data_IF_705980639410
#
_entry.id   IF_705980639410
#
_cell.length_a   1.000
_cell.length_b   1.000
_cell.length_c   1.000
_cell.angle_alpha   90.00
_cell.angle_beta   90.00
_cell.angle_gamma   90.00
#
_symmetry.space_group_name_H-M   'P 1'
#
loop_
_entity.id
_entity.type
_entity.pdbx_description
1 polymer ?
#
# COMPACT_ATOMS: atom_id res chain seq x y z
N UNK A 1 -13.10 23.59 -22.15
CA UNK A 1 -12.61 22.56 -20.95
C UNK A 1 -11.15 22.09 -21.69
N UNK A 2 -10.47 22.94 -21.15
CA UNK A 2 -9.06 22.30 -21.62
C UNK A 2 -8.57 21.53 -20.11
N UNK A 3 -8.53 20.00 -20.05
CA UNK A 3 -8.46 19.17 -18.60
C UNK A 3 -7.08 20.07 -17.95
N UNK A 4 -6.87 19.92 -17.11
CA UNK A 4 -5.25 20.51 -16.19
C UNK A 4 -4.37 18.59 -16.45
N UNK A 5 -3.33 19.51 -16.76
CA UNK A 5 -2.37 18.39 -16.77
C UNK A 5 -1.17 18.44 -15.68
N UNK A 6 -1.27 17.40 -15.42
CA UNK A 6 -0.58 17.08 -13.96
C UNK A 6 0.74 15.98 -14.42
N UNK A 7 1.88 16.89 -14.24
CA UNK A 7 2.52 16.16 -15.08
C UNK A 7 3.55 16.34 -16.22
N UNK A 8 4.67 15.52 -16.25
CA UNK A 8 5.59 15.27 -17.25
C UNK A 8 5.13 14.88 -18.47
N UNK A 9 4.89 15.39 -19.90
CA UNK A 9 4.57 13.96 -20.80
C UNK A 9 5.39 13.27 -21.21
N UNK A 10 5.38 12.04 -21.30
CA UNK A 10 6.19 10.83 -22.02
C UNK A 10 5.65 10.58 -23.57
N UNK A 11 6.82 10.49 -24.38
CA UNK A 11 6.19 9.86 -25.95
C UNK A 11 6.92 8.58 -25.44
N UNK A 12 5.30 7.66 -26.26
CA UNK A 12 5.45 6.16 -25.94
C UNK A 12 4.90 5.47 -27.56
N UNK A 13 5.58 4.35 -27.67
CA UNK A 13 5.06 3.43 -28.96
C UNK A 13 3.88 3.24 -29.22
N UNK A 14 3.13 3.62 -30.32
CA UNK A 14 1.69 3.58 -30.58
C UNK A 14 1.37 1.88 -31.31
N UNK A 15 0.19 1.54 -30.50
CA UNK A 15 -0.24 -0.04 -31.23
C UNK A 15 -0.14 -0.27 -32.39
N UNK A 16 -0.70 1.10 -32.97
CA UNK A 16 -0.79 0.93 -34.50
C UNK A 16 0.16 1.18 -35.15
N UNK A 17 1.25 2.36 -34.71
CA UNK A 17 2.46 2.50 -35.00
C UNK A 17 2.46 4.01 -34.59
N UNK A 18 3.86 4.65 -34.60
CA UNK A 18 3.83 5.70 -34.85
C UNK A 18 4.20 6.01 -32.97
N UNK A 19 3.86 7.29 -32.55
CA UNK A 19 4.29 7.49 -31.35
C UNK A 19 2.87 8.27 -30.44
N UNK A 20 2.77 7.93 -29.39
CA UNK A 20 1.28 8.21 -28.66
C UNK A 20 1.91 9.17 -27.70
N UNK A 21 1.40 10.43 -26.75
CA UNK A 21 1.49 11.12 -26.03
C UNK A 21 0.62 10.33 -24.40
N UNK A 22 1.62 10.11 -23.25
CA UNK A 22 0.90 9.32 -22.51
C UNK A 22 1.74 10.88 -20.56
N UNK A 23 0.79 10.32 -19.96
CA UNK A 23 1.28 10.91 -18.48
C UNK A 23 1.94 9.66 -18.26
N UNK A 24 2.57 10.02 -16.75
CA UNK A 24 3.24 8.78 -15.66
C UNK A 24 2.37 8.09 -15.45
N UNK A 25 1.09 8.86 -15.24
CA UNK A 25 0.14 7.65 -14.55
C UNK A 25 -0.59 6.40 -15.58
N UNK A 26 -0.73 6.76 -16.46
CA UNK A 26 -0.63 6.20 -17.67
C UNK A 26 -0.01 5.01 -18.35
N UNK A 27 1.15 5.85 -18.53
CA UNK A 27 2.74 4.94 -18.41
C UNK A 27 2.46 3.72 -18.05
N UNK A 28 2.35 4.07 -15.72
CA UNK A 28 2.81 2.71 -15.15
C UNK A 28 1.93 1.89 -15.24
N UNK A 29 0.54 2.34 -16.13
CA UNK A 29 -0.39 0.98 -15.90
C UNK A 29 -0.14 0.87 -16.81
N UNK A 30 0.57 1.31 -18.46
CA UNK A 30 0.84 0.46 -19.35
C UNK A 30 2.06 -0.63 -19.18
N UNK A 31 2.70 -0.07 -18.03
CA UNK A 31 4.12 -0.95 -17.72
C UNK A 31 3.14 -2.57 -16.89
N UNK A 32 2.17 -2.26 -16.39
CA UNK A 32 1.53 -2.76 -15.50
C UNK A 32 0.72 -4.15 -16.85
N UNK A 33 0.15 -3.85 -17.31
CA UNK A 33 -0.06 -4.67 -18.44
C UNK A 33 0.46 -5.34 -19.31
N UNK A 34 2.02 -5.08 -19.52
CA UNK A 34 3.01 -5.17 -20.20
C UNK A 34 3.40 -6.84 -19.40
N UNK A 35 3.93 -6.59 -18.39
CA UNK A 35 4.01 -7.62 -17.06
C UNK A 35 3.18 -8.73 -17.26
N UNK A 36 1.96 -7.95 -16.66
CA UNK A 36 1.04 -9.04 -16.84
C UNK A 36 0.83 -10.11 -18.48
N UNK A 37 0.35 -9.31 -19.07
CA UNK A 37 0.35 -9.99 -20.51
C UNK A 37 2.01 -10.93 -20.78
N UNK A 38 3.08 -10.71 -20.49
CA UNK A 38 4.20 -11.40 -20.46
C UNK A 38 4.15 -12.55 -19.35
N UNK A 39 3.79 -12.14 -18.01
CA UNK A 39 3.38 -13.17 -17.14
C UNK A 39 2.87 -14.06 -17.94
N UNK A 40 1.82 -14.31 -18.71
CA UNK A 40 0.95 -14.90 -18.88
C UNK A 40 0.92 -15.88 -20.47
N UNK A 41 1.24 -15.34 -20.93
CA UNK A 41 2.04 -15.40 -22.51
C UNK A 41 2.42 -17.08 -22.53
N UNK A 42 3.39 -17.24 -21.60
CA UNK A 42 3.91 -19.05 -21.71
C UNK A 42 3.04 -20.00 -21.05
N UNK A 43 1.54 -19.47 -20.71
CA UNK A 43 0.79 -20.00 -20.05
C UNK A 43 -0.60 -20.10 -21.35
N UNK A 44 -0.06 -19.89 -22.47
CA UNK A 44 -0.86 -19.68 -23.84
C UNK A 44 -1.79 -18.74 -24.20
N UNK A 45 -0.73 -17.63 -23.05
CA UNK A 45 -2.30 -16.51 -23.53
C UNK A 45 -1.90 -15.46 -24.93
N UNK A 46 -3.06 -15.68 -25.96
CA UNK A 46 -2.88 -14.70 -26.77
C UNK A 46 -3.77 -13.01 -26.43
N UNK A 47 -2.98 -12.26 -26.35
CA UNK A 47 -3.49 -10.78 -26.05
C UNK A 47 -3.60 -10.09 -27.55
N UNK A 48 -5.20 -9.10 -27.47
CA UNK A 48 -4.68 -8.02 -28.55
C UNK A 48 -4.85 -6.88 -28.06
N UNK A 49 -4.58 -6.25 -28.54
CA UNK A 49 -4.79 -4.60 -28.02
C UNK A 49 -5.43 -4.05 -29.16
N UNK A 50 -7.02 -3.55 -29.26
CA UNK A 50 -8.06 -2.83 -30.00
C UNK A 50 -7.73 -1.46 -30.19
N UNK A 51 -7.24 -1.10 -29.21
CA UNK A 51 -7.17 0.53 -28.75
C UNK A 51 -6.56 1.46 -29.58
N UNK A 52 -6.15 2.35 -30.00
CA UNK A 52 -5.61 3.84 -30.74
C UNK A 52 -4.72 4.26 -29.93
N UNK A 53 -4.23 3.61 -28.75
CA UNK A 53 -3.46 4.23 -27.72
C UNK A 53 -1.75 3.89 -27.82
N UNK A 54 -1.89 3.46 -26.52
CA UNK A 54 -0.13 2.89 -25.86
C UNK A 54 0.08 1.86 -26.59
N UNK A 55 1.34 1.32 -27.22
CA UNK A 55 1.78 -0.03 -27.73
C UNK A 55 1.71 -0.97 -26.57
N UNK A 56 1.18 -1.65 -26.10
CA UNK A 56 1.39 -2.99 -24.94
C UNK A 56 2.57 -3.72 -25.13
N UNK A 57 3.50 -4.00 -24.61
CA UNK A 57 4.20 -5.25 -25.10
C UNK A 57 3.80 -7.16 -24.93
N UNK A 58 4.00 -7.62 -25.54
CA UNK A 58 3.33 -8.89 -25.67
C UNK A 58 1.97 -9.27 -26.08
N UNK A 59 1.22 -8.29 -26.21
CA UNK A 59 0.15 -8.12 -27.00
C UNK A 59 -0.05 -7.45 -28.60
N UNK A 60 -0.59 -8.12 -29.55
CA UNK A 60 -0.88 -8.21 -31.17
C UNK A 60 -1.91 -7.16 -31.43
N UNK A 61 -1.28 -6.00 -31.96
CA UNK A 61 -2.55 -4.54 -32.82
C UNK A 61 -3.54 -5.83 -33.90
N UNK A 62 -4.39 -4.75 -33.00
CA UNK A 62 -5.57 -5.64 -33.65
C UNK A 62 -6.75 -4.53 -33.85
N UNK A 63 -7.23 -3.92 -35.34
CA UNK A 63 -8.49 -3.49 -35.20
C UNK A 63 -9.93 -3.96 -34.80
N UNK A 64 -10.57 -3.44 -33.91
CA UNK A 64 -11.64 -4.18 -33.46
C UNK A 64 -12.46 -4.60 -34.28
N UNK A 65 -12.46 -3.99 -36.11
CA UNK A 65 -13.46 -4.13 -36.86
C UNK A 65 -13.38 -5.27 -37.62
N UNK A 66 -11.97 -6.15 -37.06
CA UNK A 66 -11.16 -7.26 -38.11
C UNK A 66 -11.03 -8.23 -36.85
N UNK A 67 -12.04 -8.35 -35.88
CA UNK A 67 -12.30 -9.37 -34.77
C UNK A 67 -13.18 -10.39 -35.46
N UNK A 68 -12.46 -11.65 -35.37
CA UNK A 68 -13.62 -12.31 -35.78
C UNK A 68 -13.71 -13.53 -34.60
N UNK A 69 -14.69 -13.75 -34.26
CA UNK A 69 -14.61 -14.60 -33.26
C UNK A 69 -15.63 -15.45 -33.45
N UNK A 70 -14.34 -17.04 -33.62
CA UNK A 70 -14.85 -18.34 -33.58
C UNK A 70 -15.44 -19.00 -32.41
N UNK A 71 -17.14 -18.63 -31.98
CA UNK A 71 -17.21 -19.09 -31.30
C UNK A 71 -17.21 -20.35 -30.57
N UNK A 72 -16.42 -21.45 -30.06
CA UNK A 72 -16.09 -22.80 -29.22
C UNK A 72 -16.95 -22.98 -28.04
N UNK A 73 -17.54 -21.75 -27.37
CA UNK A 73 -17.40 -22.07 -26.04
C UNK A 73 -18.80 -21.00 -25.32
N UNK A 74 -19.98 -21.08 -24.87
CA UNK A 74 -20.74 -21.31 -24.43
C UNK A 74 -20.66 -19.98 -23.20
N UNK A 75 -20.89 -18.37 -23.61
CA UNK A 75 -20.57 -17.68 -22.60
C UNK A 75 -21.52 -18.11 -20.87
N UNK A 76 -22.03 -18.36 -20.84
CA UNK A 76 -23.15 -18.77 -19.85
C UNK A 76 -22.44 -19.85 -19.01
N UNK A 77 -21.75 -20.63 -19.71
CA UNK A 77 -20.83 -22.10 -18.96
C UNK A 77 -19.78 -21.47 -18.56
N UNK A 78 -18.97 -20.46 -19.21
CA UNK A 78 -17.97 -19.61 -18.42
C UNK A 78 -18.28 -18.91 -17.34
N UNK A 79 -19.42 -18.11 -17.13
CA UNK A 79 -19.70 -17.31 -16.45
C UNK A 79 -20.40 -18.60 -15.09
N UNK A 80 -21.21 -19.18 -15.34
CA UNK A 80 -21.21 -20.06 -14.29
C UNK A 80 -19.89 -21.26 -13.88
N UNK A 81 -19.10 -21.36 -14.64
CA UNK A 81 -17.67 -22.37 -14.07
C UNK A 81 -16.88 -20.77 -13.12
N UNK A 82 -16.92 -19.86 -13.82
CA UNK A 82 -16.48 -18.85 -12.65
C UNK A 82 -16.56 -18.33 -11.52
N UNK A 83 -18.03 -18.12 -11.82
CA UNK A 83 -18.85 -18.00 -10.34
C UNK A 83 -18.56 -19.02 -9.41
N UNK A 84 -18.78 -20.84 -10.03
CA UNK A 84 -19.10 -21.57 -8.88
C UNK A 84 -18.14 -22.27 -8.46
N UNK A 85 -16.77 -22.12 -9.53
CA UNK A 85 -15.07 -23.04 -9.19
C UNK A 85 -14.35 -21.59 -8.82
N UNK A 86 -14.28 -20.39 -9.05
CA UNK A 86 -13.29 -19.43 -8.50
C UNK A 86 -13.28 -18.70 -7.68
N UNK A 87 -15.06 -18.89 -6.98
CA UNK A 87 -14.54 -17.73 -6.13
C UNK A 87 -15.57 -18.86 -4.37
N UNK A 88 -15.18 -18.46 -3.30
CA UNK A 88 -16.26 -19.65 -2.62
C UNK A 88 -17.11 -18.16 -1.98
N UNK A 89 -18.14 -18.66 -1.39
CA UNK A 89 -18.91 -18.22 -0.48
C UNK A 89 -18.80 -17.60 0.32
N UNK A 90 -19.10 -15.53 0.39
CA UNK A 90 -18.41 -15.17 1.44
C UNK A 90 -19.68 -15.63 2.96
N UNK A 91 -18.68 -16.14 4.27
CA UNK A 91 -19.34 -16.21 5.16
C UNK A 91 -19.48 -15.02 6.11
N UNK A 92 -21.21 -14.84 6.06
CA UNK A 92 -22.14 -13.76 6.62
C UNK A 92 -22.17 -14.39 8.38
N UNK A 93 -21.49 -15.16 8.52
CA UNK A 93 -21.53 -15.69 9.66
C UNK A 93 -20.65 -15.30 10.91
N UNK A 94 -19.39 -14.92 9.70
CA UNK A 94 -17.98 -14.49 10.56
C UNK A 94 -18.00 -12.93 11.11
N UNK A 95 -18.09 -12.99 12.68
CA UNK A 95 -17.91 -11.75 13.48
C UNK A 95 -16.42 -11.27 12.94
N UNK A 96 -16.51 -10.04 11.79
CA UNK A 96 -15.20 -9.62 11.52
C UNK A 96 -14.72 -8.37 12.78
N UNK A 97 -15.24 -8.88 13.77
CA UNK A 97 -14.74 -8.10 15.06
C UNK A 97 -13.50 -9.42 15.60
N UNK A 98 -14.11 -10.16 15.15
CA UNK A 98 -13.24 -11.56 15.90
C UNK A 98 -11.44 -11.38 15.22
N UNK A 99 -12.00 -11.08 13.50
CA UNK A 99 -10.53 -11.11 13.13
C UNK A 99 -9.43 -9.57 13.03
N UNK A 100 -10.00 -9.00 13.91
CA UNK A 100 -9.25 -7.69 14.17
C UNK A 100 -8.75 -7.45 15.34
N UNK A 101 -8.19 -8.63 16.14
CA UNK A 101 -7.51 -9.12 17.49
C UNK A 101 -7.17 -7.41 17.74
N UNK A 102 -7.87 -6.89 18.56
CA UNK A 102 -7.89 -5.83 19.16
C UNK A 102 -6.86 -5.63 20.60
N UNK A 103 -6.79 -7.02 21.51
CA UNK A 103 -5.71 -7.49 22.43
C UNK A 103 -4.52 -7.39 21.58
N UNK A 104 -4.34 -8.29 20.63
CA UNK A 104 -2.66 -8.06 20.10
C UNK A 104 -2.26 -6.30 19.73
N UNK A 105 -3.58 -5.88 18.81
CA UNK A 105 -2.63 -4.52 18.55
C UNK A 105 -2.38 -3.70 19.78
N UNK A 106 -3.28 -3.75 20.98
CA UNK A 106 -2.96 -3.34 22.14
C UNK A 106 -1.51 -3.58 22.62
N UNK A 107 -1.13 -5.09 22.68
CA UNK A 107 0.16 -5.53 23.29
C UNK A 107 1.17 -5.01 22.38
N UNK A 108 1.14 -4.74 20.84
CA UNK A 108 2.29 -4.05 20.10
C UNK A 108 2.44 -2.83 20.26
N UNK A 109 1.10 -1.85 20.40
CA UNK A 109 1.84 -0.47 20.80
C UNK A 109 2.23 -0.58 22.05
N UNK A 110 1.96 -1.22 23.55
CA UNK A 110 2.19 -0.96 24.93
C UNK A 110 3.37 -1.22 24.50
N UNK A 111 4.43 -2.32 23.69
CA UNK A 111 5.41 -3.19 24.11
C UNK A 111 6.22 -2.34 23.12
N UNK A 112 5.77 -1.43 22.39
CA UNK A 112 6.51 -0.42 21.43
C UNK A 112 6.80 0.88 22.40
N UNK A 113 6.28 1.05 23.23
CA UNK A 113 5.96 2.15 24.24
C UNK A 113 7.00 2.12 25.25
N UNK A 114 6.91 0.57 25.70
CA UNK A 114 7.96 0.11 26.82
C UNK A 114 9.13 0.44 26.39
N UNK A 115 9.50 0.12 25.19
CA UNK A 115 10.77 -0.15 24.20
C UNK A 115 11.35 1.58 24.19
N UNK A 116 10.42 2.81 23.66
CA UNK A 116 10.61 4.05 23.81
C UNK A 116 10.62 4.70 25.36
N UNK A 117 9.81 4.21 26.41
CA UNK A 117 10.72 4.68 27.48
C UNK A 117 11.96 4.91 28.39
N UNK A 118 12.64 3.73 27.35
CA UNK A 118 14.00 3.52 27.71
C UNK A 118 14.55 5.05 27.94
N UNK A 119 15.31 5.19 29.47
CA UNK A 119 16.59 6.48 29.30
C UNK A 119 17.15 6.50 28.63
N UNK A 120 17.73 7.72 27.97
CA UNK A 120 18.72 8.19 26.81
C UNK A 120 19.26 9.56 26.98
N UNK A 121 20.57 9.12 27.32
CA UNK A 121 21.60 10.58 27.60
C UNK A 121 21.99 11.21 26.24
N UNK A 122 22.27 10.14 25.02
CA UNK A 122 22.52 10.61 24.13
C UNK A 122 22.71 9.93 22.63
N UNK A 123 22.40 10.61 21.33
CA UNK A 123 21.72 10.44 19.73
C UNK A 123 22.24 8.66 20.16
N UNK A 124 23.03 8.26 20.45
CA UNK A 124 23.38 6.51 19.74
C UNK A 124 21.97 5.97 20.44
N UNK A 125 22.14 6.26 21.88
CA UNK A 125 21.08 5.24 22.84
C UNK A 125 19.63 5.88 22.20
N UNK A 126 19.49 7.49 21.58
CA UNK A 126 18.57 7.51 21.26
C UNK A 126 17.83 6.88 19.74
N UNK A 127 19.27 6.31 18.75
CA UNK A 127 18.85 5.80 17.56
C UNK A 127 18.68 4.42 18.24
N UNK A 128 18.82 4.08 18.85
CA UNK A 128 19.04 2.27 19.38
C UNK A 128 17.69 2.01 19.58
N UNK A 129 17.41 2.93 20.87
CA UNK A 129 15.99 2.50 20.88
C UNK A 129 14.67 3.11 20.22
N UNK A 130 14.95 4.06 18.91
CA UNK A 130 14.14 4.06 17.64
C UNK A 130 13.93 3.18 17.12
N UNK A 131 15.52 2.32 16.76
CA UNK A 131 15.38 1.17 15.74
C UNK A 131 15.15 0.01 16.54
N UNK A 132 15.29 -0.03 17.77
CA UNK A 132 14.66 -1.03 18.27
C UNK A 132 13.20 -1.39 18.53
N UNK A 133 12.15 -0.19 18.62
CA UNK A 133 10.87 -0.51 18.61
C UNK A 133 10.71 -0.65 17.24
N UNK A 134 11.44 -0.21 15.84
CA UNK A 134 10.84 -0.55 14.47
C UNK A 134 11.53 -1.73 13.89
N UNK A 135 11.86 -2.11 14.78
CA UNK A 135 12.54 -3.90 14.44
C UNK A 135 11.01 -4.66 15.42
N UNK A 136 10.87 -4.64 16.37
CA UNK A 136 10.24 -5.29 16.99
C UNK A 136 8.91 -4.99 15.81
N UNK A 137 8.39 -3.73 15.65
CA UNK A 137 7.15 -3.91 14.31
C UNK A 137 7.05 -4.72 13.36
N UNK A 138 8.60 -4.51 12.84
CA UNK A 138 8.73 -5.25 11.56
C UNK A 138 8.57 -7.04 11.71
N UNK A 139 8.99 -7.67 13.20
CA UNK A 139 8.63 -8.71 12.84
C UNK A 139 7.66 -9.06 12.97
N UNK A 140 6.11 -8.55 12.78
CA UNK A 140 5.01 -8.77 12.68
C UNK A 140 4.89 -8.81 11.02
N UNK A 141 5.68 -8.29 10.01
CA UNK A 141 5.63 -8.30 9.04
C UNK A 141 4.91 -9.49 8.20
N UNK A 142 5.60 -10.72 8.21
CA UNK A 142 5.89 -11.88 7.79
C UNK A 142 5.26 -12.89 8.40
N UNK A 143 4.37 -12.49 9.58
CA UNK A 143 3.06 -13.18 10.25
C UNK A 143 1.94 -12.80 9.79
N UNK A 144 1.57 -13.98 9.01
CA UNK A 144 -0.11 -13.39 8.37
C UNK A 144 -1.19 -12.97 9.01
N UNK A 145 -1.27 -13.61 10.15
CA UNK A 145 -2.21 -13.51 11.56
C UNK A 145 -1.87 -11.78 12.18
N UNK A 146 -0.39 -11.51 12.02
CA UNK A 146 -0.19 -10.03 12.33
C UNK A 146 -0.42 -8.92 11.59
N UNK A 147 -0.25 -9.27 10.13
CA UNK A 147 0.34 -8.66 8.94
C UNK A 147 -0.69 -7.19 9.13
N UNK A 148 -2.35 -7.36 9.32
CA UNK A 148 -2.88 -6.50 8.97
C UNK A 148 -2.67 -5.20 9.69
N UNK A 149 -2.47 -5.48 11.27
CA UNK A 149 -1.90 -4.69 12.49
C UNK A 149 -0.81 -4.02 12.34
N UNK A 150 0.40 -4.46 11.14
CA UNK A 150 1.41 -4.59 11.23
C UNK A 150 1.32 -2.81 10.33
N UNK A 151 0.49 -3.50 9.06
CA UNK A 151 -0.27 -2.23 7.85
C UNK A 151 -0.52 -0.95 8.71
N UNK A 152 -1.31 -1.06 9.30
CA UNK A 152 -2.11 0.09 10.43
C UNK A 152 -1.20 1.18 10.92
N UNK A 153 -0.09 0.31 11.22
CA UNK A 153 1.31 1.44 11.94
C UNK A 153 2.27 1.78 10.86
N UNK A 154 2.59 0.69 10.10
CA UNK A 154 3.84 0.93 9.76
C UNK A 154 3.91 2.20 8.92
N UNK A 155 2.99 2.68 7.85
CA UNK A 155 3.39 4.21 7.75
C UNK A 155 3.46 5.55 8.85
N UNK A 156 2.97 5.62 9.65
CA UNK A 156 3.35 6.27 10.79
C UNK A 156 4.27 6.38 11.38
N UNK A 157 4.64 5.01 11.79
CA UNK A 157 6.08 4.42 12.43
C UNK A 157 7.35 4.57 11.38
N UNK A 158 7.34 4.61 10.02
CA UNK A 158 8.48 5.39 9.02
C UNK A 158 8.27 6.46 9.14
N UNK A 159 6.69 7.67 8.87
CA UNK A 159 7.22 9.06 8.91
C UNK A 159 7.58 9.60 10.14
N UNK A 160 7.04 9.23 11.31
CA UNK A 160 7.75 9.87 12.50
C UNK A 160 8.82 9.65 13.11
N UNK A 161 9.63 8.38 12.89
CA UNK A 161 10.83 8.07 12.85
C UNK A 161 11.93 8.72 12.10
N UNK A 162 11.48 9.03 10.61
CA UNK A 162 12.22 10.40 10.20
C UNK A 162 12.28 11.59 10.07
N UNK A 163 11.11 11.90 11.04
CA UNK A 163 10.90 13.12 11.71
C UNK A 163 12.27 12.73 12.94
N UNK A 164 11.61 11.93 13.70
CA UNK A 164 12.73 11.56 14.66
C UNK A 164 14.33 11.98 14.84
N UNK A 165 14.74 11.59 13.78
CA UNK A 165 15.88 11.27 13.16
C UNK A 165 16.11 12.43 13.19
N UNK A 166 15.28 13.54 12.10
CA UNK A 166 15.77 15.00 11.76
C UNK A 166 15.49 15.94 13.12
N UNK A 167 15.18 15.50 13.76
CA UNK A 167 15.26 16.38 15.33
C UNK A 167 16.58 15.70 16.32
N UNK A 168 17.12 14.21 15.81
CA UNK A 168 18.45 13.77 17.10
C UNK A 168 19.50 14.37 15.58
N UNK A 169 19.58 15.08 14.63
CA UNK A 169 20.98 15.23 13.85
C UNK A 169 20.58 16.27 13.09
N UNK A 170 19.48 16.90 13.03
CA UNK A 170 19.35 18.21 12.01
C UNK A 170 20.51 19.55 13.40
N UNK A 171 20.66 19.56 14.05
CA UNK A 171 21.56 20.92 14.71
C UNK A 171 22.11 20.26 16.33
N UNK A 172 22.73 21.42 16.57
CA UNK A 172 23.23 20.99 18.20
C UNK A 172 24.50 20.44 18.65
N UNK A 173 24.74 19.75 19.62
CA UNK A 173 25.18 18.80 20.34
C UNK A 173 24.13 18.05 21.37
N UNK A 174 24.81 16.74 21.91
CA UNK A 174 23.80 16.01 22.67
C UNK A 174 23.22 16.58 23.51
N UNK A 175 23.60 17.83 24.53
CA UNK A 175 22.93 18.28 26.03
C UNK A 175 21.81 19.43 25.19
N UNK A 176 22.22 20.05 24.11
CA UNK A 176 20.99 20.48 23.42
C UNK A 176 20.04 19.93 22.59
N UNK A 177 20.55 18.07 21.96
CA UNK A 177 19.10 18.07 21.44
C UNK A 177 18.32 17.10 22.28
N UNK A 178 18.95 16.23 22.89
CA UNK A 178 18.01 15.60 23.24
C UNK A 178 16.81 15.59 24.07
N UNK A 179 16.88 17.41 24.92
CA UNK A 179 15.57 17.19 25.55
C UNK A 179 14.26 17.45 24.78
N UNK A 180 14.69 18.00 23.24
CA UNK A 180 13.54 18.49 21.88
C UNK A 180 13.04 17.38 21.65
N UNK A 181 14.16 15.91 21.11
CA UNK A 181 13.91 14.74 21.14
C UNK A 181 13.10 14.43 21.93
N UNK A 182 13.40 14.30 23.17
CA UNK A 182 12.15 13.30 24.07
C UNK A 182 10.77 14.10 24.11
N UNK A 183 10.71 15.81 23.74
CA UNK A 183 9.25 15.80 24.05
C UNK A 183 8.47 15.95 22.47
N UNK A 184 9.39 15.41 21.41
CA UNK A 184 9.26 14.96 19.70
C UNK A 184 8.80 13.39 20.48
N UNK A 185 9.58 12.88 20.71
CA UNK A 185 9.31 11.15 21.18
C UNK A 185 7.82 10.87 21.66
N UNK A 186 7.19 12.24 22.81
CA UNK A 186 6.00 11.90 23.77
C UNK A 186 4.86 11.75 22.72
N UNK A 187 5.13 12.55 21.45
CA UNK A 187 4.03 13.28 20.85
C UNK A 187 3.35 11.37 20.78
N UNK A 188 4.93 11.11 19.24
CA UNK A 188 4.85 9.73 19.49
C UNK A 188 4.34 8.42 20.18
N UNK A 189 4.73 8.46 21.35
CA UNK A 189 4.22 7.76 22.82
C UNK A 189 2.94 7.78 22.91
N UNK A 190 2.61 9.30 23.09
CA UNK A 190 0.86 9.66 23.16
C UNK A 190 -0.19 9.02 22.03
N UNK A 191 0.52 8.89 20.88
CA UNK A 191 0.12 8.33 19.60
C UNK A 191 -0.35 6.92 20.04
N UNK A 192 0.78 6.00 20.38
CA UNK A 192 0.59 4.67 20.64
C UNK A 192 -0.04 4.49 21.45
N UNK A 193 -0.35 5.08 22.42
CA UNK A 193 -0.64 4.71 24.13
C UNK A 193 -2.63 4.82 23.62
N UNK A 194 -2.80 5.92 22.59
CA UNK A 194 -4.35 6.29 22.28
C UNK A 194 -4.80 5.05 20.72
N UNK A 195 -3.62 5.07 20.32
CA UNK A 195 -4.24 4.17 19.01
C UNK A 195 -5.22 2.63 18.74
N UNK A 196 -4.76 1.84 20.43
CA UNK A 196 -5.83 0.86 20.59
C UNK A 196 -6.76 1.23 20.84
N UNK A 197 -7.28 2.74 21.67
CA UNK A 197 -8.74 2.63 21.85
C UNK A 197 -9.46 3.40 20.69
N UNK A 198 -8.33 4.11 19.62
CA UNK A 198 -9.53 4.32 18.48
C UNK A 198 -9.59 3.18 17.12
N UNK A 199 -8.24 2.04 17.24
CA UNK A 199 -9.05 1.08 16.92
C UNK A 199 -9.97 0.55 17.07
N UNK A 200 -10.19 0.26 18.30
CA UNK A 200 -11.21 -0.67 19.25
C UNK A 200 -12.78 0.18 18.77
N UNK A 201 -13.12 1.36 18.75
CA UNK A 201 -13.62 2.05 19.11
C UNK A 201 -14.17 2.90 17.37
N UNK A 202 -13.39 2.76 16.16
CA UNK A 202 -13.67 3.69 15.40
C UNK A 202 -13.43 2.38 14.44
N UNK A 203 -13.17 1.36 14.02
CA UNK A 203 -13.28 0.18 13.17
C UNK A 203 -14.27 0.11 12.13
N UNK A 204 -15.19 0.09 12.68
CA UNK A 204 -16.79 0.35 11.53
C UNK A 204 -17.26 1.83 11.48
N UNK A 205 -15.91 2.88 11.05
CA UNK A 205 -16.46 4.28 11.18
C UNK A 205 -15.66 4.36 10.10
N UNK A 206 -15.99 5.56 8.80
CA UNK A 206 -15.59 6.25 7.85
C UNK A 206 -14.70 7.18 8.31
N UNK A 207 -13.80 7.80 7.90
CA UNK A 207 -12.53 8.19 8.23
C UNK A 207 -13.78 9.96 7.86
N UNK A 208 -13.76 10.70 8.95
CA UNK A 208 -14.22 11.99 8.80
C UNK A 208 -14.01 13.00 7.94
N UNK A 209 -12.36 12.44 7.18
CA UNK A 209 -11.88 13.03 5.74
C UNK A 209 -13.07 12.83 5.51
N UNK A 210 -14.76 12.74 4.91
CA UNK A 210 -15.06 13.10 3.55
C UNK A 210 -14.83 14.17 2.45
N UNK A 211 -14.21 13.89 1.46
CA UNK A 211 -13.54 15.15 0.59
C UNK A 211 -14.69 16.20 -0.59
N UNK A 212 -15.91 15.49 0.30
CA UNK A 212 -17.48 16.18 -0.32
C UNK A 212 -17.32 17.65 0.41
N UNK A 213 -17.04 17.81 1.48
CA UNK A 213 -17.57 18.74 2.52
C UNK A 213 -16.78 19.69 2.48
#
# INVERSE_FOLDING_TARGET
YQPIQIGDKVTVPGNFGGTVISDHFMYTGKEQMDRLVELYKPQGLNCYNCSNGAKIEGAYPLHSKDIVLQVEQDKSQVIDYIKQQLFIPVDTEVDHKELLDFEAFEHICKTMVEILDTEVSNRGEALDTLMESLRYLYSFKAETRYLHLFLLIEGEALYVTSTLLGGLYNFGDDEEVIPYYMALLEHWKSFLRSAPTMYRERWDVLSDHDWKK
#
